data_IF_553699382168
#
_entry.id   IF_553699382168
#
_cell.length_a   1.000
_cell.length_b   1.000
_cell.length_c   1.000
_cell.angle_alpha   90.00
_cell.angle_beta   90.00
_cell.angle_gamma   90.00
#
_symmetry.space_group_name_H-M   'P 1'
#
loop_
_entity.id
_entity.type
_entity.pdbx_description
1 polymer ?
#
# COMPACT_ATOMS: atom_id res chain seq x y z
N UNK A 1 5.93 27.38 -4.44
CA UNK A 1 4.84 27.71 -5.10
C UNK A 1 3.58 28.29 -4.52
N UNK A 2 4.01 28.36 -3.20
CA UNK A 2 3.21 29.08 -2.87
C UNK A 2 1.80 28.93 -2.49
N UNK A 3 1.08 27.30 -2.64
CA UNK A 3 -0.26 26.96 -3.03
C UNK A 3 -0.51 25.78 -1.49
N UNK A 4 -1.30 26.30 -1.17
CA UNK A 4 -2.25 25.20 0.35
C UNK A 4 -2.26 24.14 -0.20
N UNK A 5 -1.86 23.23 0.67
CA UNK A 5 -2.02 21.76 0.74
C UNK A 5 -2.59 21.49 1.84
N UNK A 6 -3.68 20.78 1.10
CA UNK A 6 -4.66 19.18 1.25
C UNK A 6 -4.22 18.07 1.74
N UNK A 7 -4.32 17.53 3.48
CA UNK A 7 -3.42 15.93 3.25
C UNK A 7 -5.08 15.37 3.46
N UNK A 8 -5.34 14.46 2.74
CA UNK A 8 -6.57 13.87 2.66
C UNK A 8 -6.15 12.05 2.99
N UNK A 9 -6.71 11.64 4.08
CA UNK A 9 -6.59 10.08 4.45
C UNK A 9 -7.45 9.71 3.55
N UNK A 10 -6.96 8.14 3.37
CA UNK A 10 -7.99 6.74 3.03
C UNK A 10 -8.16 6.28 3.47
N UNK A 11 -9.98 6.18 4.00
CA UNK A 11 -10.72 6.02 4.72
C UNK A 11 -10.83 3.94 4.49
N UNK A 12 -11.62 3.37 5.35
CA UNK A 12 -11.38 1.68 5.24
C UNK A 12 -12.42 1.67 4.15
N UNK A 13 -13.16 2.64 3.36
CA UNK A 13 -14.00 2.21 1.91
C UNK A 13 -13.00 2.12 0.77
N UNK A 14 -11.65 2.48 1.44
CA UNK A 14 -10.97 2.16 0.21
C UNK A 14 -10.14 0.81 -0.17
N UNK A 15 -10.82 0.26 1.02
CA UNK A 15 -9.96 -1.35 1.17
C UNK A 15 -11.13 -2.16 0.45
N UNK A 16 -12.79 -1.74 0.19
CA UNK A 16 -13.60 -2.64 -0.97
C UNK A 16 -12.77 -2.34 -1.96
N UNK A 17 -12.10 -0.97 -2.21
CA UNK A 17 -11.81 -0.40 -3.63
C UNK A 17 -10.98 -1.54 -4.11
N UNK A 18 -10.06 -2.26 -3.24
CA UNK A 18 -9.03 -3.19 -3.57
C UNK A 18 -9.57 -4.71 -2.79
N UNK A 19 -10.47 -4.80 -2.45
CA UNK A 19 -10.57 -6.18 -2.01
C UNK A 19 -11.84 -6.66 -3.84
N UNK A 20 -12.87 -5.79 -4.30
CA UNK A 20 -13.84 -5.71 -5.13
C UNK A 20 -13.43 -4.63 -5.96
N UNK A 21 -12.30 -4.56 -6.82
CA UNK A 21 -12.20 -3.79 -7.92
C UNK A 21 -13.16 -3.51 -9.39
N UNK A 22 -13.77 -2.82 -9.48
CA UNK A 22 -15.21 -3.28 -11.25
C UNK A 22 -14.42 -2.89 -12.23
N UNK A 23 -13.09 -2.30 -12.21
CA UNK A 23 -12.59 -2.48 -13.15
C UNK A 23 -10.81 -3.52 -13.31
N UNK A 24 -10.83 -4.40 -12.22
CA UNK A 24 -9.92 -5.44 -12.02
C UNK A 24 -8.25 -4.68 -11.69
N UNK A 25 -7.76 -5.93 -12.03
CA UNK A 25 -6.52 -5.46 -11.13
C UNK A 25 -5.30 -5.32 -12.36
N UNK A 26 -4.30 -4.70 -12.06
CA UNK A 26 -3.24 -4.77 -12.91
C UNK A 26 -2.10 -5.59 -13.00
N UNK A 27 -0.82 -5.71 -12.80
CA UNK A 27 0.06 -6.97 -12.26
C UNK A 27 0.02 -7.71 -11.33
N UNK A 28 -0.45 -7.09 -10.00
CA UNK A 28 -0.32 -7.67 -8.85
C UNK A 28 -1.88 -7.18 -8.06
N UNK A 29 -1.93 -6.76 -7.22
CA UNK A 29 -3.64 -6.02 -6.44
C UNK A 29 -3.54 -4.66 -6.77
N UNK A 30 -3.23 -4.09 -8.12
CA UNK A 30 -3.06 -2.49 -8.00
C UNK A 30 -4.45 -2.55 -8.92
N UNK A 31 -6.01 -2.00 -8.73
CA UNK A 31 -7.20 -1.09 -8.91
C UNK A 31 -6.88 0.38 -9.50
N UNK A 32 -5.64 0.28 -10.58
CA UNK A 32 -5.76 1.73 -10.82
C UNK A 32 -6.45 2.42 -11.66
N UNK A 33 -7.73 2.22 -11.96
CA UNK A 33 -8.40 3.18 -12.67
C UNK A 33 -9.33 3.22 -11.22
N UNK A 34 -10.06 2.25 -10.67
CA UNK A 34 -11.10 2.53 -9.15
C UNK A 34 -10.26 3.70 -7.88
N UNK A 35 -8.87 3.19 -8.19
CA UNK A 35 -8.33 4.04 -7.42
C UNK A 35 -8.17 5.28 -7.60
N UNK A 36 -7.89 5.96 -8.19
CA UNK A 36 -8.18 6.93 -9.43
C UNK A 36 -9.60 7.96 -9.35
N UNK A 37 -10.58 7.19 -9.55
CA UNK A 37 -11.91 7.43 -9.21
C UNK A 37 -12.23 7.52 -7.84
N UNK A 38 -12.03 6.65 -6.87
CA UNK A 38 -11.94 7.02 -5.08
C UNK A 38 -11.50 8.28 -5.09
N UNK A 39 -10.07 8.79 -5.59
CA UNK A 39 -9.34 10.11 -5.41
C UNK A 39 -9.74 11.03 -6.29
N UNK A 40 -10.74 11.06 -7.02
CA UNK A 40 -11.86 11.74 -7.39
C UNK A 40 -12.55 12.35 -7.13
N UNK A 41 -13.14 11.28 -6.11
CA UNK A 41 -14.55 11.66 -5.76
C UNK A 41 -14.43 12.23 -4.16
N UNK A 42 -13.08 11.83 -3.38
CA UNK A 42 -12.43 12.83 -2.46
C UNK A 42 -12.08 14.32 -2.93
N UNK A 43 -11.55 14.13 -4.18
CA UNK A 43 -11.12 15.80 -4.37
C UNK A 43 -12.20 16.36 -4.46
N UNK A 44 -13.23 15.90 -4.98
CA UNK A 44 -14.69 16.57 -5.55
C UNK A 44 -15.61 17.51 -4.30
N UNK A 45 -15.50 16.28 -3.16
CA UNK A 45 -15.64 16.79 -1.65
C UNK A 45 -15.42 17.56 -1.41
N UNK A 46 -13.80 17.57 -1.26
CA UNK A 46 -13.08 18.82 -0.81
C UNK A 46 -13.56 20.09 -2.02
N UNK A 47 -12.98 19.79 -3.08
CA UNK A 47 -13.43 20.52 -4.00
C UNK A 47 -14.91 21.32 -3.10
N UNK A 48 -16.18 21.20 -3.15
CA UNK A 48 -16.94 21.52 -2.41
C UNK A 48 -16.70 22.55 -1.25
N UNK A 49 -16.17 22.01 -0.13
CA UNK A 49 -15.76 22.64 1.29
C UNK A 49 -15.21 23.62 0.72
N UNK A 50 -14.05 23.91 -0.34
CA UNK A 50 -13.10 24.69 -0.45
C UNK A 50 -13.42 26.14 -1.42
N UNK A 51 -14.77 25.67 -2.02
CA UNK A 51 -15.41 26.34 -3.21
C UNK A 51 -14.51 26.46 -4.31
N UNK A 52 -13.99 25.16 -4.86
CA UNK A 52 -12.97 25.45 -5.89
C UNK A 52 -14.08 25.07 -7.58
N UNK A 53 -13.26 25.61 -8.45
CA UNK A 53 -14.73 26.11 -9.70
C UNK A 53 -14.07 25.02 -10.49
N UNK A 54 -12.83 23.62 -9.77
CA UNK A 54 -12.59 23.14 -10.48
C UNK A 54 -11.24 22.13 -10.37
N UNK A 55 -11.44 20.72 -10.85
CA UNK A 55 -10.17 19.97 -11.06
C UNK A 55 -9.36 19.72 -12.11
N UNK A 56 -8.15 19.66 -11.73
CA UNK A 56 -7.19 19.19 -12.77
C UNK A 56 -6.36 18.23 -12.10
N UNK A 57 -5.33 17.50 -13.04
CA UNK A 57 -4.62 16.07 -12.69
C UNK A 57 -3.50 16.09 -13.35
N UNK A 58 -2.60 15.80 -13.26
CA UNK A 58 -1.48 15.53 -13.93
C UNK A 58 -1.32 14.26 -14.63
N UNK A 59 -2.13 13.81 -15.16
CA UNK A 59 -2.42 13.08 -16.11
C UNK A 59 -1.73 13.27 -17.65
N UNK A 60 -1.35 12.61 -17.92
CA UNK A 60 -0.77 12.48 -19.53
C UNK A 60 -1.19 10.96 -20.11
N UNK A 61 -1.90 11.41 -21.15
CA UNK A 61 -2.17 10.47 -22.40
C UNK A 61 -1.19 8.98 -22.88
N UNK A 62 -1.60 8.13 -22.26
CA UNK A 62 -0.90 6.91 -22.55
C UNK A 62 0.83 7.22 -22.13
N UNK A 63 0.85 7.85 -20.78
CA UNK A 63 1.72 7.40 -19.69
C UNK A 63 1.83 6.34 -18.67
N UNK A 64 0.22 5.38 -18.47
CA UNK A 64 0.50 4.74 -17.81
C UNK A 64 -0.66 3.67 -18.52
N UNK A 65 -0.27 2.32 -18.73
CA UNK A 65 -1.03 1.27 -19.49
C UNK A 65 -2.17 1.15 -19.07
N UNK A 66 -1.96 0.70 -17.51
CA UNK A 66 -4.07 0.41 -17.16
C UNK A 66 -4.96 1.58 -17.09
N UNK A 67 -4.12 3.08 -17.09
CA UNK A 67 -5.24 3.86 -16.03
C UNK A 67 -5.00 5.19 -16.78
N UNK A 68 -4.37 5.63 -17.84
CA UNK A 68 -4.27 6.51 -18.68
C UNK A 68 -4.26 6.44 -19.84
N UNK A 69 -4.72 5.34 -20.37
CA UNK A 69 -5.25 5.14 -22.10
C UNK A 69 -6.39 5.78 -22.13
N UNK A 70 -7.08 6.69 -23.28
CA UNK A 70 -8.24 7.43 -23.71
C UNK A 70 -9.73 6.60 -23.31
N UNK A 71 -9.49 5.44 -22.84
CA UNK A 71 -10.44 4.42 -23.09
C UNK A 71 -10.51 4.31 -21.46
N UNK A 72 -9.25 4.37 -20.47
CA UNK A 72 -9.38 4.33 -18.68
C UNK A 72 -9.64 5.68 -18.67
N UNK A 73 -8.83 6.88 -19.01
CA UNK A 73 -9.65 8.31 -18.55
C UNK A 73 -10.46 8.56 -18.86
N UNK A 74 -11.43 8.08 -19.86
CA UNK A 74 -13.22 8.35 -20.12
C UNK A 74 -13.61 7.98 -18.90
N UNK A 75 -13.16 6.38 -18.37
CA UNK A 75 -14.11 5.53 -17.23
C UNK A 75 -13.68 6.57 -16.11
N UNK A 76 -12.90 6.60 -15.65
CA UNK A 76 -12.16 7.64 -15.02
C UNK A 76 -13.23 8.72 -14.25
N UNK A 77 -13.53 9.71 -15.57
CA UNK A 77 -13.71 10.59 -15.68
C UNK A 77 -15.64 10.53 -15.03
N UNK A 78 -16.17 9.51 -16.37
CA UNK A 78 -17.60 9.21 -15.95
C UNK A 78 -18.09 8.55 -14.61
N UNK A 79 -16.93 7.82 -14.02
CA UNK A 79 -17.54 7.72 -12.93
C UNK A 79 -17.44 8.19 -11.37
N UNK A 80 -15.97 9.03 -11.74
CA UNK A 80 -16.10 9.82 -10.52
C UNK A 80 -17.23 11.19 -10.12
N UNK A 81 -17.94 10.98 -11.65
CA UNK A 81 -18.95 12.44 -11.86
C UNK A 81 -18.18 13.66 -12.23
N UNK A 82 -16.88 13.27 -13.24
CA UNK A 82 -16.40 14.47 -13.64
C UNK A 82 -15.87 14.80 -15.10
N UNK A 83 -17.30 14.17 -15.60
CA UNK A 83 -17.26 13.88 -17.15
C UNK A 83 -17.78 15.80 -17.62
N UNK A 84 -16.45 16.04 -18.33
CA UNK A 84 -16.21 17.65 -18.96
C UNK A 84 -15.60 18.77 -18.40
N UNK A 85 -15.73 18.39 -16.83
CA UNK A 85 -14.97 19.32 -15.69
C UNK A 85 -13.63 18.75 -15.15
N UNK A 86 -12.58 17.52 -15.56
CA UNK A 86 -11.68 17.23 -15.03
C UNK A 86 -10.58 17.65 -16.31
N UNK A 87 -10.32 18.82 -15.99
CA UNK A 87 -8.66 19.33 -16.90
C UNK A 87 -7.63 18.27 -16.88
N UNK A 88 -6.87 18.38 -17.55
CA UNK A 88 -5.79 17.29 -17.76
C UNK A 88 -4.89 18.05 -18.46
N UNK A 89 -4.28 19.11 -18.30
CA UNK A 89 -3.26 20.37 -18.66
C UNK A 89 -2.27 20.03 -19.56
N UNK A 90 -1.65 18.54 -19.25
CA UNK A 90 -0.50 18.07 -19.59
C UNK A 90 -0.84 17.46 -20.97
N UNK A 91 -1.84 16.71 -21.06
CA UNK A 91 -2.33 15.93 -22.57
C UNK A 91 -3.63 16.65 -23.06
N UNK A 92 -4.25 18.29 -22.99
CA UNK A 92 -4.88 18.57 -23.23
C UNK A 92 -5.19 18.38 -24.74
N UNK A 93 -4.25 19.16 -25.55
CA UNK A 93 -4.46 19.07 -26.92
C UNK A 93 -4.70 17.67 -26.91
N UNK A 94 -4.50 16.25 -27.20
CA UNK A 94 -5.11 15.47 -27.51
C UNK A 94 -6.65 14.78 -27.06
N UNK A 95 -7.10 15.78 -26.00
CA UNK A 95 -8.57 15.45 -25.30
C UNK A 95 -9.27 16.56 -25.90
N UNK A 96 -10.96 16.08 -25.72
CA UNK A 96 -12.02 16.61 -26.07
C UNK A 96 -11.77 18.00 -25.16
N UNK A 97 -12.40 19.32 -25.59
CA UNK A 97 -12.37 20.33 -24.30
C UNK A 97 -13.07 20.41 -23.47
N UNK A 98 -12.94 20.57 -22.53
CA UNK A 98 -13.61 20.62 -21.24
C UNK A 98 -14.88 22.08 -21.39
N UNK A 99 -15.89 21.59 -20.12
CA UNK A 99 -16.24 22.98 -20.49
C UNK A 99 -15.49 24.25 -20.13
N UNK A 100 -14.80 24.49 -18.86
CA UNK A 100 -13.92 25.42 -19.08
C UNK A 100 -13.40 26.26 -20.17
N UNK A 101 -12.92 25.29 -21.06
CA UNK A 101 -12.11 25.45 -22.28
C UNK A 101 -13.11 25.95 -23.12
N UNK A 102 -14.23 25.26 -23.09
CA UNK A 102 -15.18 26.21 -24.24
C UNK A 102 -16.17 27.25 -24.16
N UNK A 103 -15.82 27.59 -22.34
CA UNK A 103 -16.49 29.01 -22.10
C UNK A 103 -15.68 29.92 -21.73
N UNK A 104 -14.14 30.03 -22.09
CA UNK A 104 -13.17 30.26 -22.47
C UNK A 104 -12.50 30.70 -20.88
N UNK A 105 -12.82 30.15 -19.94
CA UNK A 105 -12.63 30.38 -18.41
C UNK A 105 -11.05 29.76 -18.18
N UNK A 106 -10.48 28.78 -19.17
CA UNK A 106 -9.35 28.27 -19.54
C UNK A 106 -8.96 28.41 -20.77
N UNK A 107 -7.72 28.85 -21.13
CA UNK A 107 -7.26 29.20 -22.81
C UNK A 107 -6.75 28.03 -22.70
N UNK A 108 -6.91 27.54 -23.60
CA UNK A 108 -6.32 26.50 -24.19
C UNK A 108 -5.38 26.25 -25.32
N UNK A 109 -4.66 27.15 -25.68
CA UNK A 109 -3.76 27.57 -26.29
C UNK A 109 -2.50 27.43 -25.28
N UNK A 110 -2.74 27.82 -24.44
CA UNK A 110 -1.39 27.26 -22.75
C UNK A 110 -1.65 25.91 -22.58
N UNK A 111 -2.14 25.27 -23.22
CA UNK A 111 -1.90 23.64 -22.10
C UNK A 111 -1.19 22.91 -23.24
N UNK A 112 -0.76 21.39 -22.72
CA UNK A 112 0.09 21.06 -23.55
C UNK A 112 -0.45 20.24 -24.30
N UNK A 113 0.40 18.94 -24.81
CA UNK A 113 0.36 18.12 -26.01
C UNK A 113 1.15 16.81 -25.89
N UNK A 114 1.44 16.94 -24.17
CA UNK A 114 2.10 15.42 -23.95
C UNK A 114 1.56 14.49 -23.92
N UNK A 115 1.79 13.04 -24.76
CA UNK A 115 1.58 11.87 -24.63
C UNK A 115 2.66 10.58 -24.63
N UNK A 116 2.32 9.77 -24.25
CA UNK A 116 3.06 8.56 -24.35
C UNK A 116 3.50 8.15 -23.36
N UNK A 117 4.83 7.50 -23.24
CA UNK A 117 5.48 6.99 -21.79
C UNK A 117 6.75 7.68 -21.42
N UNK A 118 7.41 8.32 -22.67
CA UNK A 118 8.30 9.72 -22.09
C UNK A 118 7.47 10.61 -20.81
N UNK A 119 9.02 10.71 -19.96
CA UNK A 119 8.88 11.83 -19.44
C UNK A 119 9.76 13.27 -19.48
N UNK A 120 10.38 12.92 -20.58
CA UNK A 120 11.64 13.89 -21.13
C UNK A 120 10.73 15.44 -20.82
N UNK A 121 10.07 15.43 -21.50
CA UNK A 121 9.23 16.94 -21.49
C UNK A 121 8.72 17.34 -20.50
N UNK A 122 8.51 16.38 -19.59
CA UNK A 122 8.11 16.82 -18.22
C UNK A 122 8.96 17.88 -17.34
N UNK A 123 10.06 16.56 -17.27
CA UNK A 123 11.25 17.06 -16.61
C UNK A 123 12.25 18.10 -17.10
N UNK A 124 11.79 18.94 -18.61
CA UNK A 124 12.38 19.87 -19.08
C UNK A 124 11.84 21.23 -18.62
N UNK A 125 10.19 20.82 -18.23
CA UNK A 125 9.39 22.05 -17.87
C UNK A 125 9.68 21.84 -16.10
N UNK A 126 9.89 20.92 -15.70
CA UNK A 126 10.10 20.93 -13.99
C UNK A 126 11.79 21.52 -13.96
N UNK A 127 12.54 21.42 -14.71
CA UNK A 127 13.98 22.18 -14.80
C UNK A 127 13.72 23.77 -15.21
N UNK A 128 12.95 23.63 -16.22
CA UNK A 128 13.05 25.37 -16.37
C UNK A 128 12.12 26.06 -15.26
N UNK A 129 11.59 25.50 -14.63
CA UNK A 129 10.80 26.36 -12.93
C UNK A 129 11.48 25.52 -11.86
N UNK A 130 12.85 25.29 -11.75
CA UNK A 130 13.36 24.62 -10.98
C UNK A 130 12.87 23.77 -9.62
N UNK A 131 12.35 23.03 -10.55
CA UNK A 131 10.79 22.37 -9.96
C UNK A 131 12.14 21.03 -9.42
N UNK A 132 12.93 20.98 -9.89
CA UNK A 132 14.03 19.56 -10.22
C UNK A 132 14.65 19.44 -8.76
N UNK A 133 14.93 20.33 -7.88
CA UNK A 133 16.03 19.97 -6.91
C UNK A 133 15.02 19.23 -5.53
N UNK A 134 13.54 19.37 -5.80
CA UNK A 134 13.07 18.19 -4.89
C UNK A 134 11.99 17.36 -5.46
N UNK A 135 12.47 16.80 -6.62
CA UNK A 135 11.77 15.66 -7.46
C UNK A 135 12.47 14.65 -6.82
N UNK A 136 11.38 13.25 -6.47
CA UNK A 136 12.22 11.98 -6.14
C UNK A 136 11.16 11.06 -6.78
N UNK A 137 11.69 10.44 -7.99
CA UNK A 137 10.97 9.52 -8.90
C UNK A 137 10.16 8.33 -7.76
N UNK A 138 8.93 8.82 -6.93
CA UNK A 138 7.95 7.77 -6.54
C UNK A 138 8.34 6.39 -6.90
N UNK A 139 8.75 5.61 -5.72
CA UNK A 139 8.95 4.20 -6.20
C UNK A 139 7.55 3.14 -6.70
N UNK A 140 6.60 3.66 -7.07
CA UNK A 140 5.72 3.09 -7.37
C UNK A 140 4.15 3.07 -6.20
N UNK A 141 3.24 2.23 -6.31
CA UNK A 141 2.49 2.33 -5.12
C UNK A 141 2.58 0.56 -4.82
N UNK A 142 2.80 0.22 -3.51
CA UNK A 142 2.61 -0.97 -3.17
C UNK A 142 2.26 -1.91 -3.14
N UNK A 143 0.64 -1.46 -4.01
CA UNK A 143 0.17 -2.89 -4.32
C UNK A 143 0.57 -3.33 -5.55
N UNK A 144 1.44 -2.68 -6.50
CA UNK A 144 2.04 -3.43 -7.36
C UNK A 144 3.84 -4.16 -6.92
N UNK A 145 3.65 -4.29 -5.65
CA UNK A 145 5.05 -4.77 -5.46
C UNK A 145 4.34 -6.30 -4.80
N UNK A 146 4.63 -7.37 -5.32
CA UNK A 146 4.48 -9.00 -5.08
C UNK A 146 4.52 -9.34 -4.10
N UNK A 147 5.45 -8.77 -3.13
CA UNK A 147 5.16 -9.63 -1.47
C UNK A 147 4.27 -8.35 -0.93
N UNK A 148 4.30 -7.18 -1.06
CA UNK A 148 2.95 -6.78 -0.09
C UNK A 148 1.66 -6.74 -0.98
N UNK A 149 1.68 -7.35 -2.30
CA UNK A 149 0.15 -7.27 -2.68
C UNK A 149 -0.03 -9.13 -2.41
N UNK A 150 0.39 -10.46 -2.40
CA UNK A 150 0.60 -11.48 -1.04
C UNK A 150 0.27 -11.28 -0.04
N UNK A 151 0.97 -9.92 0.97
CA UNK A 151 0.21 -10.01 2.41
C UNK A 151 -0.96 -9.37 2.35
N UNK A 152 -1.51 -8.31 1.45
CA UNK A 152 -2.72 -7.88 1.18
C UNK A 152 -3.63 -8.93 0.64
N UNK A 153 -3.77 -9.40 -0.04
CA UNK A 153 -4.41 -10.75 -0.83
C UNK A 153 -4.58 -11.30 0.70
N UNK A 154 -3.30 -11.92 1.19
CA UNK A 154 -3.77 -12.51 2.76
C UNK A 154 -4.92 -11.84 3.74
N UNK A 155 -4.43 -10.97 3.92
CA UNK A 155 -5.32 -9.82 4.75
C UNK A 155 -7.01 -9.54 4.69
N UNK A 156 -7.20 -9.37 3.21
CA UNK A 156 -8.32 -9.47 2.79
C UNK A 156 -8.75 -10.91 2.87
N UNK A 157 -8.74 -11.90 2.80
CA UNK A 157 -9.22 -12.73 2.60
C UNK A 157 -9.76 -13.41 4.04
N UNK A 158 -8.48 -13.02 4.98
CA UNK A 158 -8.56 -13.60 6.34
C UNK A 158 -9.29 -12.71 7.11
N UNK A 159 -10.04 -11.46 7.38
CA UNK A 159 -10.33 -10.28 7.94
C UNK A 159 -11.73 -10.19 7.10
N UNK A 160 -12.68 -10.09 7.98
CA UNK A 160 -14.46 -9.78 7.26
C UNK A 160 -13.99 -8.33 7.86
N UNK A 161 -13.96 -7.89 8.65
CA UNK A 161 -13.66 -6.18 8.77
C UNK A 161 -12.52 -5.67 8.35
N UNK A 162 -12.29 -5.29 7.47
CA UNK A 162 -11.03 -4.37 7.01
C UNK A 162 -10.97 -2.93 7.51
N UNK A 163 -9.90 -2.89 8.24
CA UNK A 163 -9.72 -1.49 8.59
C UNK A 163 -7.99 -1.35 8.21
N UNK A 164 -8.11 0.39 7.78
CA UNK A 164 -6.83 0.81 7.36
C UNK A 164 -5.58 1.46 8.61
N UNK A 165 -6.10 0.93 9.79
CA UNK A 165 -4.93 0.39 10.85
C UNK A 165 -4.20 -0.78 10.94
N UNK A 166 -4.71 -1.34 10.09
CA UNK A 166 -4.20 -2.92 10.24
C UNK A 166 -3.39 -2.75 8.89
N UNK A 167 -3.22 -2.16 7.84
CA UNK A 167 -2.48 -2.14 7.16
C UNK A 167 -0.74 -1.75 6.53
N UNK A 168 -0.36 -0.92 8.47
CA UNK A 168 0.74 -0.26 8.22
C UNK A 168 1.80 -2.18 8.72
N UNK A 169 1.02 -2.74 9.51
CA UNK A 169 1.60 -4.08 10.20
C UNK A 169 1.98 -5.03 8.93
N UNK A 170 1.71 -5.06 7.49
CA UNK A 170 2.00 -5.13 6.48
C UNK A 170 3.11 -4.88 5.63
N UNK A 171 3.46 -3.89 6.27
CA UNK A 171 4.51 -3.64 5.52
C UNK A 171 5.78 -4.08 6.18
N UNK A 172 6.02 -4.71 7.28
CA UNK A 172 7.32 -4.85 8.12
C UNK A 172 7.28 -6.21 8.48
N UNK A 173 8.43 -7.18 8.72
CA UNK A 173 8.79 -8.52 9.05
C UNK A 173 8.23 -9.39 7.66
N UNK A 174 8.71 -10.75 7.92
CA UNK A 174 8.44 -11.60 7.39
C UNK A 174 7.16 -12.03 7.25
N UNK A 175 6.02 -12.72 6.68
CA UNK A 175 4.92 -12.57 7.16
C UNK A 175 4.36 -14.45 6.82
N UNK A 176 3.83 -15.18 7.10
CA UNK A 176 3.57 -16.82 7.36
C UNK A 176 2.04 -16.63 7.78
N UNK A 177 1.54 -17.45 7.15
CA UNK A 177 0.28 -17.92 7.07
C UNK A 177 0.00 -19.50 7.41
N UNK A 178 -0.31 -19.93 8.79
CA UNK A 178 -0.43 -20.95 8.77
C UNK A 178 -2.03 -21.33 9.28
N UNK A 179 -2.57 -22.31 8.66
CA UNK A 179 -4.09 -22.50 8.46
C UNK A 179 -4.79 -21.09 8.69
N UNK A 180 -5.60 -20.68 10.26
CA UNK A 180 -6.04 -19.14 10.25
C UNK A 180 -5.00 -18.21 10.91
N UNK A 181 -3.90 -18.77 11.28
CA UNK A 181 -2.98 -17.38 12.28
C UNK A 181 -1.91 -17.08 11.27
N UNK A 182 -1.91 -15.48 11.79
CA UNK A 182 -0.69 -15.02 10.77
C UNK A 182 -0.06 -15.26 11.96
N UNK A 183 1.52 -15.11 11.23
CA UNK A 183 2.73 -14.96 12.01
C UNK A 183 3.52 -13.89 11.36
N UNK A 184 4.26 -13.32 12.29
CA UNK A 184 4.96 -12.46 11.26
C UNK A 184 6.30 -12.08 12.37
N UNK A 185 7.31 -12.48 11.30
CA UNK A 185 8.70 -12.33 12.39
C UNK A 185 9.79 -10.85 11.80
N UNK A 186 9.91 -10.49 12.62
CA UNK A 186 10.80 -9.44 12.41
C UNK A 186 12.09 -9.49 11.63
N UNK A 187 12.42 -8.32 11.29
CA UNK A 187 13.85 -8.35 10.15
C UNK A 187 15.44 -7.93 10.43
N UNK A 188 14.73 -7.06 11.83
CA UNK A 188 16.00 -6.14 12.11
C UNK A 188 15.41 -5.25 13.53
N UNK A 189 16.21 -5.21 14.05
CA UNK A 189 15.70 -3.63 15.46
C UNK A 189 14.63 -3.10 15.01
N UNK A 190 14.81 -2.48 14.29
CA UNK A 190 13.82 -1.12 13.61
C UNK A 190 12.62 -1.89 13.14
N UNK A 191 12.46 -3.10 12.95
CA UNK A 191 11.01 -3.82 12.45
C UNK A 191 10.88 -4.00 13.51
N UNK A 192 11.43 -4.67 14.55
CA UNK A 192 10.86 -5.35 16.13
C UNK A 192 10.12 -3.96 16.81
N UNK A 193 10.98 -3.04 16.66
CA UNK A 193 10.59 -2.09 17.62
C UNK A 193 8.56 -1.54 16.66
N UNK A 194 8.93 -1.48 15.36
CA UNK A 194 7.71 -1.32 14.80
C UNK A 194 6.25 -2.30 14.82
N UNK A 195 7.08 -3.43 14.67
CA UNK A 195 6.13 -4.41 15.22
C UNK A 195 5.30 -4.55 16.34
N UNK A 196 6.12 -4.15 17.26
CA UNK A 196 5.27 -4.20 19.33
C UNK A 196 4.67 -2.84 18.73
N UNK A 197 4.68 -1.97 18.42
CA UNK A 197 4.38 -0.75 17.91
C UNK A 197 2.64 -0.84 17.57
N UNK A 198 2.67 -1.93 16.38
CA UNK A 198 1.52 -1.94 15.36
C UNK A 198 0.58 -3.37 15.79
N UNK A 199 1.07 -4.01 16.74
CA UNK A 199 0.37 -5.53 16.87
C UNK A 199 -0.91 -5.10 17.79
N UNK A 200 -1.87 -6.21 17.58
CA UNK A 200 -3.03 -5.33 18.50
C UNK A 200 -2.69 -5.68 20.13
N UNK A 201 -3.56 -5.57 20.78
CA UNK A 201 -3.32 -5.77 22.61
C UNK A 201 -3.35 -7.35 22.36
N UNK A 202 -4.41 -8.26 21.96
CA UNK A 202 -4.29 -9.87 21.97
C UNK A 202 -2.92 -10.67 21.34
N UNK A 203 -2.81 -9.68 20.41
CA UNK A 203 -1.27 -10.71 19.92
C UNK A 203 -0.64 -10.72 20.57
N UNK A 204 0.34 -12.33 20.36
CA UNK A 204 1.30 -12.51 21.35
C UNK A 204 2.56 -12.41 20.48
N UNK A 205 3.18 -11.77 21.34
CA UNK A 205 5.05 -11.76 21.44
C UNK A 205 5.80 -13.14 21.49
N UNK A 206 6.70 -13.16 20.62
CA UNK A 206 7.91 -14.09 21.11
C UNK A 206 9.09 -13.71 20.23
N UNK A 207 10.17 -14.55 21.41
CA UNK A 207 11.86 -14.22 20.80
C UNK A 207 12.38 -15.69 21.81
N UNK A 208 13.34 -15.67 21.15
CA UNK A 208 14.01 -17.08 21.81
C UNK A 208 15.08 -16.28 22.78
N UNK A 209 14.73 -17.42 23.60
CA UNK A 209 15.75 -17.11 25.31
C UNK A 209 16.91 -16.86 25.04
N UNK A 210 17.48 -15.96 26.15
CA UNK A 210 19.19 -15.89 26.30
C UNK A 210 19.85 -15.96 24.73
N UNK A 211 19.07 -15.20 23.56
CA UNK A 211 19.53 -15.54 22.32
C UNK A 211 19.33 -14.17 21.63
N UNK A 212 20.03 -12.94 21.32
CA UNK A 212 19.80 -12.48 20.00
C UNK A 212 18.74 -12.81 18.75
N UNK A 213 18.14 -12.53 18.38
CA UNK A 213 17.05 -12.56 17.55
C UNK A 213 15.43 -11.66 16.90
N UNK A 214 14.73 -12.02 16.03
CA UNK A 214 13.54 -11.44 15.84
C UNK A 214 12.72 -11.31 17.05
N UNK A 215 11.81 -10.44 16.81
CA UNK A 215 10.40 -10.43 17.42
C UNK A 215 9.68 -10.98 16.67
N UNK A 216 8.94 -12.12 16.91
CA UNK A 216 7.85 -12.62 16.04
C UNK A 216 6.29 -12.01 16.78
N UNK A 217 5.42 -11.84 16.24
CA UNK A 217 3.85 -11.30 16.49
C UNK A 217 3.18 -12.45 16.01
N UNK A 218 2.35 -13.03 16.53
CA UNK A 218 1.26 -14.30 16.90
C UNK A 218 0.60 -13.49 16.60
N UNK A 219 -0.86 -13.44 15.78
CA UNK A 219 -2.38 -12.84 15.34
C UNK A 219 -3.23 -13.61 15.91
N UNK A 220 -4.08 -13.31 17.13
CA UNK A 220 -4.72 -14.30 17.75
C UNK A 220 -6.41 -14.41 16.86
N UNK A 221 -7.16 -15.19 16.88
CA UNK A 221 -7.02 -16.77 17.88
C UNK A 221 -5.87 -17.48 17.31
N UNK A 222 -5.07 -17.91 17.84
CA UNK A 222 -3.53 -18.45 17.70
C UNK A 222 -3.71 -20.65 18.26
N UNK A 223 -3.99 -21.13 17.54
CA UNK A 223 -3.95 -22.92 18.02
C UNK A 223 -2.35 -22.85 18.51
N UNK A 224 -2.39 -24.29 19.42
CA UNK A 224 -1.26 -24.50 19.50
C UNK A 224 0.00 -24.81 18.63
N UNK A 225 -0.56 -25.65 17.53
CA UNK A 225 0.74 -25.76 16.42
C UNK A 225 0.86 -24.60 15.65
N UNK A 226 0.22 -23.45 15.36
CA UNK A 226 0.87 -22.58 15.09
C UNK A 226 1.69 -21.77 16.00
N UNK A 227 1.63 -21.51 17.43
CA UNK A 227 2.66 -21.40 18.33
C UNK A 227 3.88 -21.87 17.78
N UNK A 228 3.75 -23.33 18.06
CA UNK A 228 4.72 -23.84 18.05
C UNK A 228 5.18 -23.68 16.58
N UNK A 229 5.08 -23.79 15.51
CA UNK A 229 5.35 -22.90 14.50
C UNK A 229 6.02 -21.68 14.45
N UNK A 230 5.46 -20.88 15.16
CA UNK A 230 6.12 -19.63 15.11
C UNK A 230 7.76 -19.63 16.03
N UNK A 231 7.32 -20.49 16.46
CA UNK A 231 8.88 -20.73 17.69
C UNK A 231 9.77 -21.47 16.90
N UNK A 232 9.46 -22.36 16.08
CA UNK A 232 10.11 -22.95 14.52
C UNK A 232 11.19 -21.52 14.37
N UNK A 233 9.81 -21.11 13.45
CA UNK A 233 10.46 -19.53 12.91
C UNK A 233 11.48 -18.77 13.41
N UNK A 234 10.78 -18.55 14.99
CA UNK A 234 11.71 -17.66 15.91
C UNK A 234 13.51 -17.95 15.53
N UNK A 235 13.65 -19.19 16.15
CA UNK A 235 14.93 -19.70 16.16
C UNK A 235 15.59 -20.28 14.79
N UNK A 236 14.92 -20.13 13.79
CA UNK A 236 15.58 -20.13 12.60
C UNK A 236 16.22 -18.54 12.21
N UNK A 237 15.24 -17.42 12.48
CA UNK A 237 15.74 -16.67 12.04
C UNK A 237 16.94 -15.53 13.22
N UNK A 238 17.00 -16.00 14.80
CA UNK A 238 17.38 -15.74 15.57
C UNK A 238 19.38 -16.54 14.98
N UNK A 239 19.83 -15.58 16.32
CA UNK A 239 21.21 -16.25 16.47
C UNK A 239 21.86 -17.79 16.56
N UNK A 240 20.60 -18.19 17.09
CA UNK A 240 20.77 -19.81 18.03
C UNK A 240 21.58 -20.55 16.73
N UNK A 241 22.63 -21.04 17.51
CA UNK A 241 23.09 -22.32 16.42
C UNK A 241 23.04 -23.37 16.62
N UNK A 242 22.26 -23.96 17.73
CA UNK A 242 21.66 -25.55 17.68
C UNK A 242 20.57 -25.77 17.02
N UNK A 243 20.73 -26.83 16.74
CA UNK A 243 18.88 -27.65 16.01
C UNK A 243 17.74 -27.34 16.74
N UNK A 244 17.63 -27.27 18.35
CA UNK A 244 16.35 -27.59 19.15
C UNK A 244 16.82 -26.04 20.45
N UNK A 245 15.91 -24.90 20.86
CA UNK A 245 16.18 -24.17 21.47
C UNK A 245 15.06 -23.76 22.49
N UNK A 246 14.84 -23.00 23.27
CA UNK A 246 14.54 -22.34 24.64
C UNK A 246 13.48 -21.05 23.25
N UNK A 247 12.17 -20.79 24.09
CA UNK A 247 11.44 -19.74 23.19
C UNK A 247 10.52 -19.19 24.61
N UNK A 248 10.45 -17.85 24.58
CA UNK A 248 9.44 -16.76 25.14
C UNK A 248 7.69 -16.50 24.88
N UNK A 249 6.91 -16.54 25.37
CA UNK A 249 6.34 -16.38 24.80
C UNK A 249 4.75 -15.36 25.86
N UNK A 250 4.17 -14.60 25.24
CA UNK A 250 3.69 -13.53 25.81
C UNK A 250 2.77 -12.05 25.49
N UNK A 251 2.22 -11.48 26.11
CA UNK A 251 0.80 -10.55 25.55
C UNK A 251 1.94 -9.33 25.67
N UNK A 252 2.87 -9.04 26.26
CA UNK A 252 4.22 -8.14 26.30
C UNK A 252 5.17 -8.57 26.58
N UNK A 253 6.31 -8.09 26.22
CA UNK A 253 8.26 -8.08 26.75
C UNK A 253 8.14 -8.42 27.70
N UNK A 254 7.24 -7.50 29.09
CA UNK A 254 7.73 -7.64 30.21
C UNK A 254 6.75 -8.89 31.10
N UNK A 255 6.07 -9.68 30.06
CA UNK A 255 4.73 -10.97 30.44
C UNK A 255 5.14 -11.79 29.65
N UNK A 256 6.48 -12.33 29.43
CA UNK A 256 6.93 -13.62 28.38
C UNK A 256 7.73 -14.87 29.46
N UNK A 257 6.02 -14.82 29.53
CA UNK A 257 6.77 -16.18 31.01
C UNK A 257 6.44 -17.72 29.94
N UNK A 258 5.80 -17.75 29.32
CA UNK A 258 5.74 -19.16 28.41
C UNK A 258 6.87 -19.62 28.03
N UNK A 259 7.80 -20.41 28.57
CA UNK A 259 9.22 -21.18 28.08
C UNK A 259 8.72 -22.16 27.64
N UNK A 260 8.87 -22.76 26.70
CA UNK A 260 9.04 -24.15 25.50
C UNK A 260 10.02 -23.99 25.04
N UNK A 261 10.35 -25.14 24.13
CA UNK A 261 11.31 -25.83 23.56
C UNK A 261 10.88 -26.04 22.17
N UNK A 262 11.29 -25.77 20.87
CA UNK A 262 11.65 -25.92 19.84
C UNK A 262 12.57 -26.52 18.64
N UNK A 263 12.39 -26.75 17.58
CA UNK A 263 13.19 -27.34 16.48
C UNK A 263 13.69 -26.18 15.59
N UNK A 264 14.37 -25.85 15.01
CA UNK A 264 14.64 -24.88 13.85
C UNK A 264 13.59 -25.04 12.53
N UNK A 265 12.89 -23.90 12.25
CA UNK A 265 12.30 -24.35 10.88
C UNK A 265 13.37 -24.78 10.07
N UNK A 266 12.51 -25.71 8.98
CA UNK A 266 13.62 -26.03 7.69
C UNK A 266 13.05 -25.25 6.46
N UNK A 267 13.70 -25.28 5.27
CA UNK A 267 13.73 -24.70 4.12
C UNK A 267 12.46 -24.75 3.67
N UNK A 268 11.92 -26.26 3.54
CA UNK A 268 10.66 -26.90 3.15
C UNK A 268 9.18 -25.74 3.78
N UNK A 269 9.41 -25.65 5.03
CA UNK A 269 8.30 -25.58 5.63
C UNK A 269 8.26 -24.12 5.33
N UNK A 270 9.18 -22.86 5.29
CA UNK A 270 9.49 -22.08 5.24
C UNK A 270 9.01 -21.00 3.70
N UNK A 271 8.94 -22.04 2.51
CA UNK A 271 8.19 -22.14 1.33
C UNK A 271 6.70 -22.70 1.54
N UNK A 272 6.42 -23.13 2.54
CA UNK A 272 5.35 -23.83 2.32
C UNK A 272 4.26 -22.75 2.69
N UNK A 273 4.64 -21.87 3.73
CA UNK A 273 3.77 -21.03 4.65
C UNK A 273 3.92 -19.67 4.11
N UNK A 274 4.90 -18.96 3.59
CA UNK A 274 5.54 -17.58 3.03
C UNK A 274 4.82 -17.12 2.26
N UNK A 275 4.19 -15.69 2.75
CA UNK A 275 3.71 -15.09 1.63
C UNK A 275 4.41 -13.73 0.82
#
# INVERSE_FOLDING_TARGET
LGIEIHTLMKDDKYLEVIRNPKFGYGKNLNPCIDCRIYILEKAKELGKEIGADFIFTGEVLNQRPKSQNLKALRIIEVESGLSGNLLRPLSALHLEPTILETKGLIDRSKLLDIRGRSRKRQLEIARKHGLLQNYTACGGCLLTDKSFANRMRDYLKFTDELKMEDIPILKYGRHFRYKTTKIIVGRNEVENNLLIQLKKDDDLLMEAKDVSGPITIIQNPAEENAIKFAAMLTLRYSDYEGSVGDFVFGKTLEALNNLRISEKANETMIQTYIL
#
